data_IF_409583900569
#
_entry.id   IF_409583900569
#
_cell.length_a   1.000
_cell.length_b   1.000
_cell.length_c   1.000
_cell.angle_alpha   90.00
_cell.angle_beta   90.00
_cell.angle_gamma   90.00
#
_symmetry.space_group_name_H-M   'P 1'
#
loop_
_entity.id
_entity.type
_entity.pdbx_description
1 polymer ?
#
# COMPACT_ATOMS: atom_id res chain seq x y z
N UNK A 1 -23.10 18.51 -9.07
CA UNK A 1 -23.70 17.19 -7.95
C UNK A 1 -24.46 17.69 -6.92
N UNK A 2 -25.20 16.84 -7.08
CA UNK A 2 -26.25 17.24 -5.97
C UNK A 2 -26.04 15.95 -5.19
N UNK A 3 -26.13 17.13 -3.72
CA UNK A 3 -25.51 15.48 -2.91
C UNK A 3 -26.55 15.91 -1.27
N UNK A 4 -26.86 14.91 -0.27
CA UNK A 4 -27.49 14.71 0.74
C UNK A 4 -26.07 15.80 1.93
N UNK A 5 -26.55 15.72 2.86
CA UNK A 5 -25.96 15.87 4.05
C UNK A 5 -24.63 15.21 4.53
N UNK A 6 -24.07 14.17 3.70
CA UNK A 6 -23.30 13.24 3.84
C UNK A 6 -22.10 14.09 5.08
N UNK A 7 -21.26 13.51 5.62
CA UNK A 7 -20.57 14.26 6.96
C UNK A 7 -19.18 14.32 5.92
N UNK A 8 -18.87 13.21 5.50
CA UNK A 8 -17.93 12.78 4.48
C UNK A 8 -17.82 13.89 3.22
N UNK A 9 -18.48 14.62 2.88
CA UNK A 9 -18.37 15.99 1.54
C UNK A 9 -18.63 17.06 2.90
N UNK A 10 -19.34 17.19 3.36
CA UNK A 10 -19.06 18.70 4.28
C UNK A 10 -19.98 18.60 5.64
N UNK A 11 -19.72 19.95 6.52
CA UNK A 11 -20.64 19.57 7.55
C UNK A 11 -21.85 20.86 7.36
N UNK A 12 -22.97 20.74 7.59
CA UNK A 12 -23.81 22.30 7.42
C UNK A 12 -23.74 22.76 9.00
N UNK A 13 -23.66 24.49 8.74
CA UNK A 13 -23.57 24.88 10.15
C UNK A 13 -25.12 25.42 10.70
N UNK A 14 -25.16 25.92 11.65
CA UNK A 14 -26.52 26.50 12.03
C UNK A 14 -26.79 27.70 11.02
N UNK A 15 -26.39 28.39 10.70
CA UNK A 15 -26.54 29.53 9.61
C UNK A 15 -27.04 28.91 8.24
N UNK A 16 -27.57 27.60 8.05
CA UNK A 16 -27.97 26.78 6.57
C UNK A 16 -26.49 26.95 6.08
N UNK A 17 -25.30 27.09 5.99
CA UNK A 17 -24.40 27.37 5.44
C UNK A 17 -23.67 25.78 5.20
N UNK A 18 -22.90 25.29 4.47
CA UNK A 18 -22.44 24.02 4.25
C UNK A 18 -20.96 24.30 3.81
N UNK A 19 -19.94 24.28 5.45
CA UNK A 19 -18.47 23.67 5.47
C UNK A 19 -18.40 22.55 4.41
N UNK A 20 -17.36 22.83 3.50
CA UNK A 20 -16.56 21.49 2.72
C UNK A 20 -15.46 20.63 3.77
N UNK A 21 -15.09 19.55 3.12
CA UNK A 21 -14.39 18.64 3.67
C UNK A 21 -13.16 18.97 2.90
N UNK A 22 -11.49 19.29 3.28
CA UNK A 22 -10.75 19.11 2.42
C UNK A 22 -10.64 18.28 1.23
N UNK A 23 -10.69 17.68 1.43
CA UNK A 23 -10.44 16.69 0.33
C UNK A 23 -11.52 16.52 -0.57
N UNK A 24 -12.66 16.50 -0.21
CA UNK A 24 -14.17 16.73 -0.87
C UNK A 24 -13.97 18.15 -1.55
N UNK A 25 -13.30 19.78 -1.20
CA UNK A 25 -13.30 20.73 -2.01
C UNK A 25 -12.01 20.50 -2.65
N UNK A 26 -10.89 20.25 -2.22
CA UNK A 26 -9.81 19.62 -3.19
C UNK A 26 -10.30 18.41 -4.67
N UNK A 27 -11.45 17.44 -4.88
CA UNK A 27 -12.22 16.88 -5.72
C UNK A 27 -12.83 17.52 -6.58
N UNK A 28 -13.69 18.73 -6.05
CA UNK A 28 -14.70 19.62 -7.15
C UNK A 28 -13.83 20.84 -7.83
N UNK A 29 -12.84 21.18 -6.95
CA UNK A 29 -12.11 21.95 -7.45
C UNK A 29 -11.35 21.20 -8.97
N UNK A 30 -10.43 20.19 -8.48
CA UNK A 30 -9.88 19.18 -9.31
C UNK A 30 -10.66 19.02 -11.03
N UNK A 31 -12.08 18.84 -10.15
CA UNK A 31 -13.08 17.93 -11.44
C UNK A 31 -13.87 19.24 -12.10
N UNK A 32 -13.51 20.40 -11.40
CA UNK A 32 -14.52 22.01 -12.34
C UNK A 32 -16.03 20.98 -11.58
N UNK A 33 -16.38 20.82 -10.57
CA UNK A 33 -17.65 20.56 -10.35
C UNK A 33 -18.34 21.38 -9.57
N UNK A 34 -19.56 21.88 -9.64
CA UNK A 34 -20.45 22.64 -8.79
C UNK A 34 -21.15 21.78 -8.15
N UNK A 35 -21.11 21.87 -6.69
CA UNK A 35 -21.80 21.60 -5.54
C UNK A 35 -22.94 21.84 -4.96
N UNK A 36 -24.07 21.16 -5.10
CA UNK A 36 -25.32 21.93 -4.46
C UNK A 36 -25.56 20.47 -3.20
N UNK A 37 -25.85 20.40 -2.00
CA UNK A 37 -26.56 20.24 -0.92
C UNK A 37 -27.93 20.18 -0.55
N UNK A 38 -28.70 19.30 -0.15
CA UNK A 38 -30.07 19.32 -0.49
C UNK A 38 -30.47 19.84 1.23
N UNK A 39 -31.72 20.15 1.33
CA UNK A 39 -31.98 20.67 2.23
C UNK A 39 -32.29 19.55 3.18
N UNK A 40 -32.08 20.18 4.61
CA UNK A 40 -32.27 18.89 5.51
C UNK A 40 -33.61 18.67 5.71
N UNK A 41 -33.80 17.27 5.93
CA UNK A 41 -35.39 16.38 5.68
C UNK A 41 -35.86 16.80 4.60
N UNK A 42 -35.50 17.01 3.51
CA UNK A 42 -36.20 16.79 2.44
C UNK A 42 -35.54 15.40 1.80
N UNK A 43 -36.29 14.65 1.80
CA UNK A 43 -35.55 12.87 1.01
C UNK A 43 -36.72 13.21 -0.40
N UNK A 44 -37.69 14.05 -0.69
CA UNK A 44 -38.33 14.35 -1.75
C UNK A 44 -37.22 14.61 -2.84
N UNK A 45 -36.39 15.83 -2.58
CA UNK A 45 -34.99 16.06 -3.47
C UNK A 45 -34.27 14.93 -3.81
N UNK A 46 -34.31 13.90 -2.81
CA UNK A 46 -33.96 12.61 -3.51
C UNK A 46 -34.65 11.51 -4.26
N UNK A 47 -35.46 11.46 -4.82
CA UNK A 47 -36.57 10.49 -5.25
C UNK A 47 -36.14 10.05 -6.03
N UNK A 48 -35.36 10.41 -6.94
CA UNK A 48 -34.61 9.58 -8.24
C UNK A 48 -33.43 9.32 -8.12
N UNK A 49 -32.61 9.05 -7.16
CA UNK A 49 -31.39 8.43 -6.71
C UNK A 49 -32.16 7.13 -5.95
N UNK A 50 -32.82 7.63 -4.62
CA UNK A 50 -33.57 6.06 -4.41
C UNK A 50 -34.48 5.05 -4.84
N UNK A 51 -34.94 5.82 -6.24
CA UNK A 51 -35.55 4.71 -7.37
C UNK A 51 -34.45 4.05 -8.43
N UNK A 52 -33.38 5.09 -8.77
CA UNK A 52 -31.70 4.64 -9.18
C UNK A 52 -31.09 2.85 -8.41
N UNK A 53 -31.42 3.80 -7.15
CA UNK A 53 -30.51 2.52 -6.02
C UNK A 53 -31.61 1.26 -6.32
N UNK A 54 -32.97 1.37 -6.35
CA UNK A 54 -33.93 0.26 -6.20
C UNK A 54 -33.87 -0.69 -7.77
N UNK A 55 -33.64 0.14 -7.97
CA UNK A 55 -33.84 -0.04 -9.94
C UNK A 55 -32.50 -0.81 -10.25
N UNK A 56 -31.18 -0.90 -10.01
CA UNK A 56 -29.69 -0.80 -9.92
C UNK A 56 -29.60 -2.59 -9.22
N UNK A 57 -30.04 -2.35 -7.80
CA UNK A 57 -29.85 -3.39 -7.27
C UNK A 57 -30.79 -4.73 -7.81
N UNK A 58 -31.65 -4.57 -8.46
CA UNK A 58 -32.94 -5.27 -9.18
C UNK A 58 -32.16 -5.82 -10.17
N UNK A 59 -31.63 -4.96 -10.54
CA UNK A 59 -31.11 -5.30 -12.56
C UNK A 59 -29.23 -5.89 -12.81
N UNK A 60 -28.74 -5.39 -11.81
CA UNK A 60 -27.55 -5.50 -11.77
C UNK A 60 -27.16 -6.54 -10.52
N UNK A 61 -27.34 -6.24 -9.73
CA UNK A 61 -27.06 -7.41 -8.32
C UNK A 61 -27.59 -8.55 -8.35
N UNK A 62 -28.57 -9.31 -8.85
CA UNK A 62 -29.75 -9.87 -8.72
C UNK A 62 -29.67 -10.79 -10.26
N UNK A 63 -29.17 -12.17 -10.03
CA UNK A 63 -28.67 -12.75 -8.47
C UNK A 63 -27.68 -12.02 -8.18
N UNK A 64 -26.99 -12.97 -7.15
CA UNK A 64 -26.08 -12.11 -6.48
C UNK A 64 -24.54 -12.60 -7.26
N UNK A 65 -23.77 -11.55 -7.43
CA UNK A 65 -22.98 -11.63 -8.12
C UNK A 65 -21.82 -12.55 -7.55
N UNK A 66 -20.86 -13.12 -7.98
CA UNK A 66 -19.58 -14.00 -7.21
C UNK A 66 -18.47 -13.65 -8.91
N UNK A 67 -17.14 -13.34 -8.04
CA UNK A 67 -15.76 -13.01 -8.90
C UNK A 67 -14.64 -13.71 -7.95
N UNK A 68 -13.96 -13.82 -8.61
CA UNK A 68 -12.09 -14.63 -7.62
C UNK A 68 -11.74 -13.18 -7.53
N UNK A 69 -11.76 -12.15 -7.92
CA UNK A 69 -11.50 -10.40 -7.64
C UNK A 69 -12.44 -9.32 -7.60
N UNK A 70 -12.28 -8.41 -7.03
CA UNK A 70 -12.81 -7.01 -6.70
C UNK A 70 -13.08 -6.48 -8.26
N UNK A 71 -11.63 -7.04 -8.61
CA UNK A 71 -11.59 -6.24 -10.34
C UNK A 71 -12.26 -6.62 -11.30
N UNK A 72 -12.47 -8.13 -11.39
CA UNK A 72 -13.15 -9.07 -12.03
C UNK A 72 -14.79 -8.46 -11.76
N UNK A 73 -14.94 -8.43 -10.83
CA UNK A 73 -16.70 -8.40 -10.36
C UNK A 73 -16.68 -6.72 -10.61
N UNK A 74 -15.95 -5.94 -10.47
CA UNK A 74 -16.34 -4.55 -11.12
C UNK A 74 -16.44 -4.42 -13.13
N UNK A 75 -15.75 -5.05 -13.48
CA UNK A 75 -15.50 -5.21 -14.64
C UNK A 75 -17.09 -6.31 -15.24
N UNK A 76 -17.58 -7.03 -14.77
CA UNK A 76 -18.58 -7.58 -14.75
C UNK A 76 -19.88 -6.98 -14.15
N UNK A 77 -19.61 -5.90 -13.56
CA UNK A 77 -20.94 -5.03 -12.95
C UNK A 77 -20.70 -3.87 -14.37
N UNK A 78 -19.71 -2.97 -14.85
CA UNK A 78 -19.75 -2.35 -15.64
C UNK A 78 -20.00 -2.78 -17.10
N UNK A 79 -20.33 -4.12 -17.61
CA UNK A 79 -20.90 -4.92 -18.71
C UNK A 79 -22.23 -4.89 -18.83
N UNK A 80 -22.48 -4.93 -17.11
CA UNK A 80 -24.00 -4.71 -17.28
C UNK A 80 -24.90 -3.63 -17.11
N UNK A 81 -23.85 -3.17 -16.43
CA UNK A 81 -24.38 -1.55 -16.53
C UNK A 81 -24.64 -0.69 -18.07
N UNK A 82 -23.29 -0.99 -18.99
CA UNK A 82 -23.60 -0.95 -20.39
C UNK A 82 -24.49 -1.42 -21.14
N UNK A 83 -25.03 -2.45 -21.05
CA UNK A 83 -25.89 -3.45 -21.53
C UNK A 83 -27.72 -2.70 -21.03
N UNK A 84 -27.59 -2.28 -19.72
CA UNK A 84 -29.11 -1.87 -19.05
C UNK A 84 -28.91 -0.23 -19.75
N UNK A 85 -28.17 0.48 -20.12
CA UNK A 85 -28.12 1.62 -20.71
C UNK A 85 -28.27 1.11 -22.02
N UNK A 86 -27.77 0.36 -22.97
CA UNK A 86 -28.40 0.11 -24.31
C UNK A 86 -29.87 -0.58 -24.53
N UNK A 87 -30.36 -0.79 -24.00
CA UNK A 87 -31.72 -1.43 -23.70
C UNK A 87 -32.85 -0.70 -23.22
N UNK A 88 -32.41 0.17 -22.00
CA UNK A 88 -33.21 1.29 -21.55
C UNK A 88 -33.46 2.22 -22.51
N UNK A 89 -34.90 2.60 -22.27
CA UNK A 89 -35.64 3.52 -23.29
C UNK A 89 -35.18 4.90 -22.30
N UNK A 90 -35.03 6.13 -23.16
CA UNK A 90 -34.97 7.03 -22.54
C UNK A 90 -36.00 7.84 -22.30
N UNK A 91 -36.52 8.12 -20.73
CA UNK A 91 -37.50 8.48 -20.65
C UNK A 91 -37.97 10.21 -21.22
N UNK A 92 -36.94 11.01 -21.55
CA UNK A 92 -37.12 12.19 -22.34
C UNK A 92 -36.75 12.41 -23.23
N UNK A 93 -36.84 11.04 -24.02
CA UNK A 93 -36.54 11.24 -25.41
C UNK A 93 -36.96 10.15 -26.24
N UNK A 94 -37.91 10.14 -26.93
CA UNK A 94 -38.83 8.79 -27.10
C UNK A 94 -38.65 8.25 -28.27
N UNK A 95 -37.86 6.73 -28.72
CA UNK A 95 -37.41 6.60 -29.43
C UNK A 95 -36.03 5.72 -29.60
N UNK A 96 -35.03 6.99 -28.84
CA UNK A 96 -33.35 6.67 -27.76
C UNK A 96 -33.62 5.84 -26.92
N UNK A 97 -32.49 5.12 -27.00
CA UNK A 97 -32.08 4.39 -25.24
C UNK A 97 -30.95 5.49 -24.76
N UNK A 98 -30.85 5.05 -23.61
CA UNK A 98 -30.22 6.01 -22.92
C UNK A 98 -28.73 6.14 -22.82
N UNK A 99 -28.31 4.69 -23.35
CA UNK A 99 -26.88 5.06 -24.08
C UNK A 99 -26.47 5.84 -25.43
N UNK A 100 -27.59 6.01 -26.03
CA UNK A 100 -27.39 6.86 -27.52
C UNK A 100 -27.70 8.26 -26.93
N UNK A 101 -28.24 8.77 -25.93
CA UNK A 101 -28.67 10.12 -25.75
C UNK A 101 -27.21 10.34 -24.60
N UNK A 102 -26.75 9.28 -23.87
CA UNK A 102 -25.25 10.11 -23.45
C UNK A 102 -24.33 9.84 -24.58
N UNK A 103 -24.20 9.08 -25.00
CA UNK A 103 -23.31 9.53 -26.70
C UNK A 103 -23.52 10.76 -27.23
N UNK A 104 -24.21 11.53 -27.41
CA UNK A 104 -24.64 12.77 -27.42
C UNK A 104 -23.90 14.06 -26.34
N UNK A 105 -24.31 13.60 -25.02
CA UNK A 105 -24.18 14.45 -24.02
C UNK A 105 -22.58 14.20 -23.83
N UNK A 106 -22.24 13.25 -24.07
CA UNK A 106 -20.64 13.43 -23.87
C UNK A 106 -19.93 14.06 -24.31
N UNK A 107 -20.13 14.79 -25.52
CA UNK A 107 -19.42 15.70 -26.57
C UNK A 107 -19.45 16.89 -26.17
N UNK A 108 -20.22 16.90 -25.19
CA UNK A 108 -20.15 18.33 -24.57
C UNK A 108 -19.63 18.57 -22.69
N UNK A 109 -19.41 17.03 -22.87
CA UNK A 109 -18.65 16.90 -21.05
C UNK A 109 -17.46 17.52 -21.36
N UNK A 110 -16.68 18.67 -20.30
CA UNK A 110 -15.57 18.70 -19.84
C UNK A 110 -14.74 17.57 -19.99
N UNK A 111 -13.25 17.84 -20.56
CA UNK A 111 -12.22 16.58 -20.27
C UNK A 111 -11.79 16.80 -19.33
N UNK A 112 -11.74 14.99 -18.90
CA UNK A 112 -11.08 14.57 -17.32
C UNK A 112 -9.63 15.54 -17.25
N UNK A 113 -9.33 15.84 -16.49
CA UNK A 113 -7.79 16.47 -15.81
C UNK A 113 -7.10 14.82 -16.11
N UNK A 114 -5.85 15.48 -16.82
CA UNK A 114 -5.10 14.70 -17.50
C UNK A 114 -4.00 13.81 -15.87
N UNK A 115 -4.13 14.20 -14.99
CA UNK A 115 -4.16 13.72 -13.74
C UNK A 115 -4.91 13.31 -12.74
N UNK A 116 -5.17 11.83 -12.39
CA UNK A 116 -5.87 11.39 -11.52
C UNK A 116 -5.54 12.17 -10.05
N UNK A 117 -6.98 12.46 -9.73
CA UNK A 117 -7.55 12.82 -7.77
C UNK A 117 -7.00 11.83 -7.18
N UNK A 118 -6.38 12.07 -6.27
CA UNK A 118 -5.62 11.78 -4.95
C UNK A 118 -6.13 11.81 -3.75
N UNK A 119 -6.77 10.87 -3.41
CA UNK A 119 -8.29 11.34 -2.55
C UNK A 119 -7.13 11.15 -1.22
N UNK A 120 -6.00 11.85 -0.56
CA UNK A 120 -5.47 12.07 0.52
C UNK A 120 -5.71 13.08 1.48
N UNK A 121 -5.74 12.28 3.05
CA UNK A 121 -5.61 12.99 3.81
C UNK A 121 -4.12 13.27 4.63
N UNK A 122 -3.96 14.25 5.09
CA UNK A 122 -2.47 14.57 5.17
C UNK A 122 -2.43 14.77 6.80
N UNK A 123 -1.93 14.36 7.67
CA UNK A 123 -1.63 14.39 8.87
C UNK A 123 -0.68 14.36 9.55
N UNK A 124 -0.30 15.47 10.55
CA UNK A 124 1.06 15.21 11.44
C UNK A 124 1.09 14.37 12.86
N UNK A 125 1.62 13.65 12.96
CA UNK A 125 1.71 12.46 13.64
C UNK A 125 3.21 12.32 15.11
N UNK A 126 2.99 12.12 16.16
CA UNK A 126 3.85 12.18 16.84
C UNK A 126 4.52 10.61 17.12
N UNK A 127 5.53 10.40 16.94
CA UNK A 127 5.97 9.17 16.73
C UNK A 127 5.93 8.74 18.36
N UNK A 128 5.92 7.06 18.49
CA UNK A 128 5.80 7.00 20.19
C UNK A 128 7.71 6.23 20.16
N UNK A 129 8.02 5.93 21.28
CA UNK A 129 9.88 5.95 21.29
C UNK A 129 10.11 4.51 21.02
N UNK A 130 9.60 3.88 20.27
CA UNK A 130 9.87 3.07 18.77
C UNK A 130 9.65 3.43 17.74
N UNK A 131 9.38 4.59 17.48
CA UNK A 131 9.32 5.57 15.83
C UNK A 131 8.07 5.06 15.29
N UNK A 132 6.90 4.49 15.67
CA UNK A 132 5.93 4.50 15.80
C UNK A 132 4.94 5.32 15.77
N UNK A 133 4.25 5.96 14.25
CA UNK A 133 2.52 6.63 14.47
C UNK A 133 1.53 6.01 14.93
N UNK A 134 0.17 6.57 14.88
CA UNK A 134 -0.77 5.57 15.40
C UNK A 134 -1.67 6.81 14.48
N UNK A 135 -2.06 5.48 13.83
CA UNK A 135 -3.98 6.07 12.50
C UNK A 135 -4.71 4.96 13.02
N UNK A 136 -6.03 5.58 13.60
CA UNK A 136 -7.51 5.00 13.63
C UNK A 136 -7.36 3.44 14.90
N UNK A 137 -6.43 3.42 15.79
CA UNK A 137 -5.56 2.58 16.29
C UNK A 137 -5.00 1.53 16.09
N UNK A 138 -4.60 1.78 14.80
CA UNK A 138 -3.35 0.93 14.40
C UNK A 138 -1.74 1.76 14.51
N UNK A 139 -0.60 0.70 14.52
CA UNK A 139 0.63 1.89 14.53
C UNK A 139 1.20 1.58 13.42
N UNK A 140 2.05 2.38 13.03
CA UNK A 140 2.41 2.14 11.55
C UNK A 140 4.31 2.80 12.09
N UNK A 141 5.41 1.79 11.72
CA UNK A 141 6.42 2.37 11.99
C UNK A 141 7.33 3.15 11.04
N UNK A 142 8.11 3.94 11.23
CA UNK A 142 8.87 5.01 10.35
C UNK A 142 10.21 4.73 10.43
N UNK A 143 10.58 3.60 11.63
CA UNK A 143 12.09 3.46 12.10
C UNK A 143 12.38 3.83 13.11
N UNK A 144 13.52 3.72 13.77
CA UNK A 144 14.37 4.05 14.80
C UNK A 144 14.69 5.01 14.99
N UNK A 145 14.96 6.21 13.48
CA UNK A 145 15.25 7.22 13.48
C UNK A 145 14.29 8.30 13.92
N UNK A 146 13.27 8.17 13.90
CA UNK A 146 11.74 8.55 13.74
C UNK A 146 11.37 8.69 15.64
N UNK A 147 12.53 7.80 16.30
CA UNK A 147 11.58 7.63 17.98
C UNK A 147 11.38 9.33 18.41
N UNK A 148 9.99 9.15 18.86
CA UNK A 148 9.65 11.02 19.75
C UNK A 148 9.95 11.73 18.47
N UNK A 149 9.90 11.89 17.50
CA UNK A 149 9.31 13.21 16.44
C UNK A 149 7.83 12.99 15.53
N UNK A 150 7.80 14.19 15.15
CA UNK A 150 6.51 14.61 13.91
C UNK A 150 7.41 13.61 12.65
N UNK A 151 5.86 12.95 12.05
CA UNK A 151 6.03 12.42 11.04
C UNK A 151 4.87 12.93 9.92
N UNK A 152 4.80 13.32 8.69
CA UNK A 152 3.65 13.52 8.31
C UNK A 152 3.11 12.24 7.52
N UNK A 153 1.93 11.65 7.90
CA UNK A 153 0.88 10.66 7.08
C UNK A 153 0.48 11.37 6.26
N UNK A 154 0.36 10.88 4.97
CA UNK A 154 -0.67 10.77 3.89
C UNK A 154 -1.50 9.55 4.10
N UNK A 155 -3.06 9.74 4.32
CA UNK A 155 -3.50 8.76 4.10
C UNK A 155 -4.54 8.50 3.73
N UNK A 156 -4.77 7.62 2.52
CA UNK A 156 -5.38 6.72 1.70
C UNK A 156 -6.31 5.62 1.61
N UNK A 157 -6.97 5.17 0.58
CA UNK A 157 -8.13 4.31 1.49
C UNK A 157 -7.33 3.01 1.60
N UNK A 158 -6.20 3.08 0.51
CA UNK A 158 -5.41 1.64 0.72
C UNK A 158 -4.38 1.33 1.67
N UNK A 159 -3.87 2.95 1.48
CA UNK A 159 -2.26 2.66 1.79
C UNK A 159 -1.79 4.18 2.93
N UNK A 160 -0.57 4.11 3.71
CA UNK A 160 -0.78 4.96 4.62
C UNK A 160 1.08 5.38 4.37
N UNK A 161 1.32 6.54 4.05
CA UNK A 161 2.36 6.76 3.51
C UNK A 161 3.20 7.88 4.61
N UNK A 162 4.32 7.45 5.45
CA UNK A 162 4.98 7.95 6.58
C UNK A 162 6.13 8.94 5.98
N UNK A 163 6.10 10.07 5.96
CA UNK A 163 7.44 11.39 5.58
C UNK A 163 7.60 12.00 6.59
N UNK A 164 9.04 12.45 6.20
CA UNK A 164 9.58 13.81 6.82
C UNK A 164 8.83 15.05 6.45
N UNK A 165 8.23 15.53 7.69
CA UNK A 165 7.53 16.86 7.47
C UNK A 165 8.16 18.11 6.88
N UNK A 166 9.69 17.91 7.08
CA UNK A 166 10.67 19.29 6.59
C UNK A 166 10.79 19.01 4.81
N UNK A 167 11.01 17.97 4.57
CA UNK A 167 12.04 17.32 3.33
C UNK A 167 10.57 16.57 1.87
N UNK A 168 10.03 16.37 2.96
CA UNK A 168 9.37 15.17 2.09
C UNK A 168 9.47 13.56 1.60
N UNK A 169 10.26 13.85 2.55
CA UNK A 169 11.11 12.29 2.37
C UNK A 169 10.65 10.86 2.72
N UNK A 170 10.10 10.43 1.81
CA UNK A 170 9.34 8.80 2.42
C UNK A 170 10.02 8.03 3.57
N UNK A 171 9.66 8.02 4.14
CA UNK A 171 10.55 6.89 5.52
C UNK A 171 9.68 5.48 5.24
N UNK A 172 8.11 5.86 5.40
CA UNK A 172 7.71 4.11 5.00
C UNK A 172 6.62 3.92 4.46
N UNK A 173 6.12 3.00 3.58
CA UNK A 173 4.59 3.03 3.25
C UNK A 173 4.14 1.59 3.24
N UNK A 174 3.14 1.69 3.78
CA UNK A 174 2.02 0.55 4.16
C UNK A 174 0.58 0.53 3.81
N UNK A 175 0.28 -0.83 3.69
CA UNK A 175 -0.97 -1.56 3.09
C UNK A 175 -1.78 -0.80 4.69
N UNK A 176 -3.14 0.39 4.12
CA UNK A 176 -3.93 0.90 5.37
C UNK A 176 -4.72 -0.70 6.05
N UNK A 177 -4.28 -0.58 7.36
CA UNK A 177 -4.98 -1.60 8.28
C UNK A 177 -6.65 -1.11 8.64
N UNK A 178 -7.37 -1.66 8.98
CA UNK A 178 -8.88 -1.43 9.32
C UNK A 178 -9.28 -2.36 10.36
N UNK A 179 -10.22 -2.33 10.68
CA UNK A 179 -11.05 -2.89 12.15
C UNK A 179 -10.67 -2.44 12.95
N UNK A 180 -10.74 -3.23 14.33
CA UNK A 180 -11.18 -2.91 15.71
C UNK A 180 -9.49 -2.48 16.52
N UNK A 181 -8.55 -2.29 15.72
CA UNK A 181 -7.30 -1.69 16.24
C UNK A 181 -6.44 -2.84 16.45
N UNK A 182 -5.19 -2.24 16.84
CA UNK A 182 -4.19 -2.58 17.53
C UNK A 182 -2.92 -3.53 17.11
N UNK A 183 -3.34 -3.35 15.50
CA UNK A 183 -2.17 -4.14 14.35
C UNK A 183 -1.07 -2.92 14.42
N UNK A 184 0.47 -3.66 14.35
CA UNK A 184 1.03 -3.10 14.40
C UNK A 184 2.06 -3.36 12.68
N UNK A 185 1.95 -2.28 11.58
CA UNK A 185 2.32 -2.53 10.17
C UNK A 185 4.44 -2.34 10.65
N UNK A 186 5.14 -3.07 10.29
CA UNK A 186 6.15 -2.87 10.99
C UNK A 186 6.81 -3.63 9.09
N UNK A 187 7.98 -2.73 8.25
CA UNK A 187 8.93 -3.33 7.81
C UNK A 187 10.14 -3.82 8.56
N UNK A 188 10.19 -5.17 8.33
CA UNK A 188 11.36 -5.82 9.05
C UNK A 188 12.97 -5.71 8.52
N UNK A 189 12.55 -4.41 7.40
CA UNK A 189 14.01 -3.87 6.81
C UNK A 189 14.28 -2.39 7.50
N UNK A 190 12.84 -2.33 8.45
CA UNK A 190 13.16 -0.69 9.81
C UNK A 190 13.33 -1.59 10.76
N UNK A 191 12.86 -2.75 11.01
CA UNK A 191 13.37 -3.21 12.26
C UNK A 191 14.50 -3.92 12.58
N UNK A 192 15.07 -4.26 11.45
CA UNK A 192 15.90 -5.04 11.70
C UNK A 192 17.49 -4.01 12.22
N UNK A 193 17.98 -2.93 12.08
CA UNK A 193 18.97 -1.90 12.80
C UNK A 193 18.48 -1.19 13.99
N UNK A 194 17.03 -1.50 14.69
CA UNK A 194 16.85 -1.18 15.91
C UNK A 194 17.27 -2.81 16.61
N UNK A 195 17.00 -3.71 16.24
CA UNK A 195 17.19 -5.44 16.58
C UNK A 195 19.54 -5.58 16.79
N UNK A 196 20.04 -4.68 15.68
CA UNK A 196 21.42 -4.65 15.58
C UNK A 196 21.93 -3.89 17.22
N UNK A 197 21.18 -2.71 17.55
CA UNK A 197 21.08 -2.44 18.92
C UNK A 197 21.24 -2.37 19.88
N UNK A 198 19.74 -3.88 19.94
CA UNK A 198 19.57 -4.19 20.77
C UNK A 198 19.07 -5.51 20.77
N UNK A 199 20.53 -6.61 20.62
CA UNK A 199 20.07 -7.93 20.28
C UNK A 199 19.63 -8.73 21.49
N UNK A 200 19.19 -8.45 22.83
CA UNK A 200 18.38 -8.83 23.51
C UNK A 200 16.82 -9.12 23.20
N UNK A 201 16.45 -7.84 22.39
CA UNK A 201 15.24 -7.95 22.16
C UNK A 201 15.08 -9.00 20.78
N UNK A 202 15.84 -10.05 20.51
CA UNK A 202 15.66 -10.84 19.19
C UNK A 202 14.65 -11.75 19.50
N UNK A 203 14.65 -12.29 20.90
CA UNK A 203 13.94 -13.55 21.11
C UNK A 203 12.24 -12.83 20.83
N UNK A 204 11.99 -12.12 21.50
CA UNK A 204 10.82 -11.65 21.35
C UNK A 204 10.11 -10.64 20.20
N UNK A 205 11.01 -10.14 19.20
CA UNK A 205 10.62 -9.26 17.91
C UNK A 205 9.67 -10.36 17.17
N UNK A 206 8.55 -9.57 16.26
CA UNK A 206 7.88 -9.37 15.80
C UNK A 206 8.08 -9.96 13.99
N UNK A 207 9.68 -9.24 14.08
CA UNK A 207 10.11 -10.04 12.84
C UNK A 207 10.67 -11.44 12.25
N UNK A 208 10.56 -11.76 13.48
CA UNK A 208 10.96 -13.55 13.65
C UNK A 208 10.05 -14.26 12.78
N UNK A 209 8.47 -13.61 12.81
CA UNK A 209 7.42 -14.46 12.12
C UNK A 209 7.56 -14.04 11.21
N UNK A 210 8.50 -13.58 10.21
CA UNK A 210 8.49 -13.16 9.27
C UNK A 210 9.94 -13.61 8.15
N UNK A 211 10.82 -14.01 8.95
CA UNK A 211 12.28 -14.92 8.64
C UNK A 211 11.78 -16.51 7.94
N UNK A 212 12.38 -16.55 7.62
CA UNK A 212 12.78 -18.23 7.29
C UNK A 212 13.09 -19.24 8.69
N UNK A 213 12.64 -20.51 8.91
CA UNK A 213 12.91 -21.07 9.96
C UNK A 213 14.66 -21.25 10.08
N UNK A 214 15.13 -21.53 8.90
CA UNK A 214 16.50 -22.11 9.20
C UNK A 214 17.29 -21.13 9.67
N UNK A 215 17.07 -19.69 9.18
CA UNK A 215 17.72 -18.19 9.43
C UNK A 215 17.62 -17.74 10.89
N UNK A 216 16.47 -18.34 11.81
CA UNK A 216 15.84 -18.01 12.98
C UNK A 216 16.41 -19.15 13.92
N UNK A 217 16.99 -20.12 13.68
CA UNK A 217 17.33 -21.23 13.97
C UNK A 217 18.86 -21.07 14.40
N UNK A 218 19.40 -20.73 13.28
CA UNK A 218 21.13 -20.02 12.55
C UNK A 218 21.56 -18.88 14.17
N UNK A 219 20.34 -17.79 14.08
CA UNK A 219 20.95 -16.86 14.76
C UNK A 219 20.64 -17.22 16.56
N UNK A 220 19.46 -17.56 17.17
CA UNK A 220 19.27 -18.52 18.30
C UNK A 220 20.21 -19.00 18.83
N UNK A 221 21.45 -19.92 17.86
CA UNK A 221 22.39 -20.65 18.16
C UNK A 221 23.61 -19.80 18.52
N UNK A 222 23.83 -18.60 18.39
CA UNK A 222 24.64 -17.43 18.37
C UNK A 222 24.70 -16.92 19.73
N UNK A 223 26.10 -16.71 20.40
CA UNK A 223 26.30 -15.42 21.28
C UNK A 223 25.55 -14.30 21.08
N UNK A 224 25.62 -13.69 22.46
CA UNK A 224 25.37 -12.14 22.39
C UNK A 224 26.03 -11.33 21.37
N UNK A 225 27.31 -11.52 21.31
CA UNK A 225 28.30 -10.55 20.43
C UNK A 225 28.06 -11.53 18.90
N UNK A 226 28.21 -12.82 18.54
CA UNK A 226 27.73 -13.46 17.24
C UNK A 226 26.47 -12.65 16.68
N UNK A 227 25.32 -12.55 17.56
CA UNK A 227 24.06 -12.19 16.80
C UNK A 227 23.85 -10.66 16.85
N UNK A 228 25.03 -9.71 17.49
CA UNK A 228 24.81 -8.46 17.61
C UNK A 228 25.10 -8.53 16.16
N UNK A 229 26.35 -9.05 15.83
CA UNK A 229 27.01 -8.80 14.69
C UNK A 229 26.70 -9.44 13.37
N UNK A 230 25.83 -10.39 13.29
CA UNK A 230 25.17 -10.96 12.37
C UNK A 230 23.54 -10.24 12.18
N UNK A 231 23.13 -9.32 12.79
CA UNK A 231 21.73 -8.59 12.82
C UNK A 231 22.31 -7.21 12.35
N UNK A 232 24.08 -6.85 12.55
CA UNK A 232 24.10 -5.82 12.10
C UNK A 232 24.45 -6.06 10.70
N UNK A 233 25.15 -6.99 10.01
CA UNK A 233 25.20 -7.49 8.94
C UNK A 233 23.66 -7.37 7.84
N UNK A 234 22.77 -8.71 8.63
CA UNK A 234 21.03 -8.43 8.06
C UNK A 234 20.71 -6.99 7.82
N UNK A 235 20.89 -6.29 9.05
CA UNK A 235 20.30 -5.22 8.66
C UNK A 235 21.09 -4.04 7.22
N UNK A 236 22.53 -4.26 7.55
CA UNK A 236 22.76 -3.52 6.08
C UNK A 236 22.52 -4.19 5.05
N UNK A 237 22.36 -5.53 4.60
CA UNK A 237 21.91 -6.18 3.67
C UNK A 237 20.75 -5.85 3.34
N UNK A 238 19.72 -5.55 4.36
CA UNK A 238 18.04 -5.02 3.96
C UNK A 238 18.30 -3.94 3.69
N UNK A 239 18.99 -2.83 4.08
CA UNK A 239 19.07 -1.47 3.63
C UNK A 239 19.33 -0.94 2.24
N UNK A 240 20.14 -2.25 2.09
CA UNK A 240 20.77 -2.16 0.72
C UNK A 240 19.97 -2.76 -0.76
N UNK A 241 19.73 -4.07 -0.52
CA UNK A 241 19.00 -4.83 -1.29
C UNK A 241 17.75 -5.39 -1.00
N UNK A 242 16.83 -4.97 0.20
CA UNK A 242 15.78 -5.65 0.50
C UNK A 242 15.66 -6.48 1.78
N UNK A 243 14.32 -6.71 2.59
CA UNK A 243 14.44 -7.82 3.43
C UNK A 243 14.57 -9.35 2.83
N UNK A 244 13.52 -9.55 1.74
CA UNK A 244 13.37 -10.91 1.35
C UNK A 244 15.00 -11.18 0.23
N UNK A 245 15.24 -10.08 -0.56
CA UNK A 245 17.15 -10.78 -0.61
C UNK A 245 17.91 -11.14 0.03
N UNK A 246 17.62 -10.33 0.80
CA UNK A 246 18.65 -10.32 2.50
C UNK A 246 18.46 -11.90 2.86
N UNK A 247 17.35 -12.24 3.03
CA UNK A 247 16.83 -13.68 3.37
C UNK A 247 17.49 -14.90 3.13
N UNK A 248 17.05 -14.49 1.82
CA UNK A 248 18.22 -15.60 0.91
C UNK A 248 19.12 -15.84 0.36
N UNK A 249 20.37 -14.56 0.91
CA UNK A 249 21.53 -14.16 0.79
C UNK A 249 21.75 -14.91 2.28
N UNK A 250 21.02 -14.94 3.39
CA UNK A 250 21.45 -15.59 4.61
C UNK A 250 21.28 -17.32 4.66
N UNK A 251 20.34 -17.44 3.90
CA UNK A 251 20.36 -18.91 3.69
C UNK A 251 21.13 -19.68 2.71
N UNK A 252 21.85 -19.12 1.62
CA UNK A 252 22.64 -19.57 0.84
C UNK A 252 24.06 -19.55 1.83
N UNK A 253 24.71 -18.14 1.96
CA UNK A 253 25.59 -18.10 3.06
C UNK A 253 25.71 -19.58 4.14
N UNK A 254 24.39 -19.84 4.88
CA UNK A 254 24.17 -20.78 5.72
C UNK A 254 24.93 -22.11 5.41
N UNK A 255 24.54 -22.17 4.33
CA UNK A 255 25.21 -23.84 3.74
C UNK A 255 26.63 -24.04 3.69
N UNK A 256 27.43 -22.94 3.27
CA UNK A 256 28.33 -22.63 3.03
C UNK A 256 29.56 -22.62 4.10
N UNK A 257 29.03 -21.48 5.09
CA UNK A 257 29.51 -20.36 6.18
C UNK A 257 29.33 -21.76 7.58
N UNK A 258 28.47 -22.69 7.68
CA UNK A 258 27.87 -23.29 8.99
C UNK A 258 27.49 -22.35 10.08
N UNK A 259 28.27 -22.77 10.70
CA UNK A 259 27.25 -21.85 12.43
C UNK A 259 28.72 -20.89 12.48
N UNK A 260 29.18 -20.17 11.62
CA UNK A 260 29.85 -18.81 11.23
C UNK A 260 29.22 -17.40 11.43
N UNK A 261 28.99 -16.83 12.22
CA UNK A 261 28.23 -15.50 11.96
C UNK A 261 28.41 -14.39 10.49
N UNK A 262 27.21 -14.23 10.06
CA UNK A 262 27.24 -13.46 8.63
C UNK A 262 28.32 -11.88 8.82
N UNK A 263 28.88 -11.64 7.79
CA UNK A 263 29.47 -10.47 8.00
C UNK A 263 28.66 -9.73 6.50
N UNK A 264 28.71 -8.46 7.02
CA UNK A 264 27.91 -7.78 5.82
C UNK A 264 28.92 -7.24 4.14
N UNK A 265 30.39 -7.43 4.69
CA UNK A 265 31.00 -7.75 3.29
C UNK A 265 30.57 -8.89 2.53
N UNK A 266 30.15 -10.14 3.30
CA UNK A 266 29.76 -11.08 2.44
C UNK A 266 28.19 -11.06 1.77
N UNK A 267 27.45 -10.67 2.57
CA UNK A 267 26.04 -10.93 2.34
C UNK A 267 25.48 -9.85 2.21
N UNK A 268 26.11 -8.66 1.79
CA UNK A 268 25.19 -7.28 0.92
C UNK A 268 25.62 -7.66 -0.39
N UNK A 269 26.67 -8.14 -0.93
CA UNK A 269 26.79 -8.59 -2.59
C UNK A 269 25.88 -9.62 -2.97
N UNK A 270 26.21 -10.27 -1.67
CA UNK A 270 24.52 -11.45 -2.02
C UNK A 270 23.56 -11.97 -2.43
N UNK A 271 23.27 -10.30 -1.38
CA UNK A 271 22.00 -10.09 -1.36
C UNK A 271 21.06 -9.03 -2.64
N UNK A 272 22.09 -8.36 -2.94
CA UNK A 272 22.21 -7.54 -4.26
C UNK A 272 21.99 -8.26 -5.65
N UNK A 273 23.06 -9.44 -5.96
CA UNK A 273 22.62 -10.45 -6.66
C UNK A 273 21.20 -11.12 -6.84
N UNK A 274 21.03 -11.15 -5.71
CA UNK A 274 19.44 -12.03 -5.85
C UNK A 274 18.23 -10.54 -5.93
N UNK A 275 18.69 -9.81 -5.43
CA UNK A 275 18.07 -8.85 -6.26
C UNK A 275 17.73 -8.32 -7.18
N UNK A 276 18.90 -8.68 -7.47
CA UNK A 276 18.74 -8.01 -9.65
C UNK A 276 18.78 -9.51 -10.69
N UNK A 277 18.52 -10.14 -9.66
CA UNK A 277 18.02 -11.52 -10.78
C UNK A 277 19.57 -12.36 -11.23
N UNK A 278 20.32 -11.68 -10.57
CA UNK A 278 21.63 -12.85 -10.93
C UNK A 278 21.23 -14.20 -9.83
N UNK A 279 20.95 -15.33 -10.91
CA UNK A 279 21.37 -16.74 -10.57
C UNK A 279 22.69 -16.54 -10.21
N UNK A 280 23.27 -17.53 -9.04
CA UNK A 280 24.36 -17.75 -8.59
C UNK A 280 24.96 -17.83 -9.83
N UNK A 281 26.80 -17.29 -9.91
CA UNK A 281 27.86 -17.72 -11.06
C UNK A 281 27.66 -19.13 -10.91
N UNK A 282 26.85 -19.99 -12.50
CA UNK A 282 28.10 -21.25 -12.62
C UNK A 282 29.65 -21.09 -12.14
N UNK A 283 30.07 -21.86 -11.03
CA UNK A 283 31.57 -21.96 -10.76
C UNK A 283 32.16 -21.37 -11.69
N UNK A 284 33.59 -20.63 -11.35
CA UNK A 284 34.13 -20.05 -12.84
C UNK A 284 34.27 -21.34 -13.55
N UNK A 285 34.17 -21.32 -15.19
CA UNK A 285 34.88 -22.29 -15.91
C UNK A 285 36.44 -22.10 -15.96
N UNK A 286 36.61 -23.50 -15.25
CA UNK A 286 37.89 -23.79 -14.81
C UNK A 286 38.64 -24.58 -16.26
N UNK A 287 37.46 -24.91 -17.42
CA UNK A 287 38.10 -25.09 -18.50
C UNK A 287 39.02 -24.48 -19.07
N UNK A 288 39.21 -22.64 -19.29
CA UNK A 288 40.06 -22.15 -19.69
C UNK A 288 41.78 -22.27 -18.95
N UNK A 289 41.62 -22.79 -17.55
CA UNK A 289 42.68 -22.92 -16.66
C UNK A 289 43.40 -24.57 -17.45
N UNK A 290 42.37 -25.67 -18.14
CA UNK A 290 42.88 -26.90 -18.96
C UNK A 290 44.02 -26.07 -19.41
N UNK A 291 43.61 -25.43 -21.03
CA UNK A 291 44.42 -25.36 -21.42
C UNK A 291 45.91 -24.37 -21.28
N UNK A 292 45.73 -24.24 -20.10
CA UNK A 292 47.57 -23.75 -19.40
C UNK A 292 48.12 -25.19 -18.69
N UNK A 293 47.39 -26.09 -18.22
CA UNK A 293 47.64 -27.36 -17.60
C UNK A 293 48.45 -28.32 -18.93
N UNK A 294 49.02 -28.03 -20.06
CA UNK A 294 49.31 -28.36 -21.42
C UNK A 294 48.99 -30.00 -20.86
N UNK A 295 48.61 -30.97 -21.47
CA UNK A 295 48.42 -32.27 -21.89
C UNK A 295 49.93 -32.22 -22.90
N UNK A 296 51.28 -32.46 -22.16
CA UNK A 296 52.29 -33.44 -23.27
C UNK A 296 51.96 -34.67 -23.14
N UNK A 297 51.73 -35.19 -24.07
CA UNK A 297 51.37 -36.28 -24.27
C UNK A 297 53.07 -37.12 -24.71
#
# INVERSE_FOLDING_TARGET
LVMDNATGAGHRRSDGSVTLTDVFASFIAHHRIEVRFCNPYSGHEKGSVENAVGFLRRNLLVPIQSGESWEQLGRVMLDRCERVAAEAACPNRPGSSVADVFAEERGELLALPSVRFDAVRWENRRTDKYGRAELDGHRYLAGGGWCRRTVTMAVRWNMVTLMDPTTGRIAAEYPRAYGDGGSVMADPALVMPMLAKKPRAWRNSPVRGQMPADVIEWLDAMDETDLKTSLGAIAESCRTAGFAPAMDACRRLRQTAGTRPPRADELTPVAMRIRDGETAPSGPDLSAYDLFLGKEA
#
